data_IF_361026427631
#
_entry.id   IF_361026427631
#
_cell.length_a   1.000
_cell.length_b   1.000
_cell.length_c   1.000
_cell.angle_alpha   90.00
_cell.angle_beta   90.00
_cell.angle_gamma   90.00
#
_symmetry.space_group_name_H-M   'P 1'
#
loop_
_entity.id
_entity.type
_entity.pdbx_description
1 polymer ?
#
# COMPACT_ATOMS: atom_id res chain seq x y z
N UNK A 1 63.39 -32.67 95.11
CA UNK A 1 63.20 -33.23 93.77
C UNK A 1 62.48 -32.37 93.53
N UNK A 2 61.97 -31.82 92.60
CA UNK A 2 60.90 -30.84 92.01
C UNK A 2 60.44 -31.74 90.98
N UNK A 3 58.75 -32.50 91.52
CA UNK A 3 57.87 -32.02 90.06
C UNK A 3 57.42 -31.26 89.23
N UNK A 4 57.47 -30.77 88.09
CA UNK A 4 56.89 -30.03 87.32
C UNK A 4 56.04 -30.14 86.99
N UNK A 5 54.69 -29.71 86.95
CA UNK A 5 52.90 -29.94 86.81
C UNK A 5 52.41 -28.90 86.67
N UNK A 6 52.26 -27.56 85.71
CA UNK A 6 51.47 -26.27 85.37
C UNK A 6 51.74 -25.84 83.89
N UNK A 7 51.79 -27.18 82.62
CA UNK A 7 51.95 -26.58 81.06
C UNK A 7 50.59 -27.18 80.42
N UNK A 8 50.12 -28.17 80.41
CA UNK A 8 49.35 -28.29 79.76
C UNK A 8 47.87 -27.60 79.38
N UNK A 9 47.79 -26.77 80.77
CA UNK A 9 45.94 -25.93 80.31
C UNK A 9 46.13 -24.44 79.57
N UNK A 10 47.44 -24.25 79.39
CA UNK A 10 47.96 -23.32 78.39
C UNK A 10 48.20 -23.46 77.23
N UNK A 11 48.39 -24.09 77.05
CA UNK A 11 48.91 -25.28 75.51
C UNK A 11 47.52 -25.39 74.89
N UNK A 12 46.74 -25.77 75.80
CA UNK A 12 45.15 -25.87 75.02
C UNK A 12 44.27 -25.00 74.81
N UNK A 13 44.22 -23.72 75.46
CA UNK A 13 44.20 -22.63 75.04
C UNK A 13 44.21 -21.68 74.04
N UNK A 14 45.52 -22.23 73.78
CA UNK A 14 46.36 -21.06 72.68
C UNK A 14 46.21 -22.42 71.69
N UNK A 15 45.85 -23.42 71.50
CA UNK A 15 45.93 -23.69 70.06
C UNK A 15 43.81 -23.78 69.72
N UNK A 16 43.11 -23.67 70.83
CA UNK A 16 41.78 -23.14 71.02
C UNK A 16 41.53 -21.28 70.12
N UNK A 17 42.47 -20.68 70.90
CA UNK A 17 42.38 -19.21 70.59
C UNK A 17 42.72 -19.61 68.74
N UNK A 18 44.07 -20.54 68.40
CA UNK A 18 44.32 -20.15 66.80
C UNK A 18 43.66 -20.62 66.40
N UNK A 19 43.05 -22.06 66.71
CA UNK A 19 41.87 -22.49 65.49
C UNK A 19 40.47 -21.73 65.32
N UNK A 20 40.11 -20.81 66.56
CA UNK A 20 39.17 -19.60 66.41
C UNK A 20 39.61 -18.59 65.47
N UNK A 21 40.69 -18.30 65.66
CA UNK A 21 41.32 -17.59 64.14
C UNK A 21 41.50 -17.47 63.04
N UNK A 22 42.09 -19.36 62.84
CA UNK A 22 41.65 -20.14 61.82
C UNK A 22 40.46 -19.91 60.74
N UNK A 23 39.48 -20.29 61.75
CA UNK A 23 38.21 -20.45 61.47
C UNK A 23 37.86 -19.14 61.12
N UNK A 24 37.54 -17.73 61.72
CA UNK A 24 37.82 -16.81 61.76
C UNK A 24 37.96 -16.17 60.44
N UNK A 25 39.05 -15.99 60.40
CA UNK A 25 39.96 -15.82 59.01
C UNK A 25 39.18 -16.40 57.73
N UNK A 26 39.42 -18.07 57.74
CA UNK A 26 38.29 -18.73 56.63
C UNK A 26 36.85 -17.70 56.36
N UNK A 27 36.38 -17.96 57.64
CA UNK A 27 34.45 -17.43 57.28
C UNK A 27 34.80 -16.38 56.82
N UNK A 28 35.58 -15.04 57.04
CA UNK A 28 35.79 -13.77 56.84
C UNK A 28 35.86 -13.78 55.20
N UNK A 29 36.87 -15.05 54.74
CA UNK A 29 37.58 -14.48 53.56
C UNK A 29 36.53 -15.16 52.41
N UNK A 30 35.80 -16.24 52.70
CA UNK A 30 34.75 -16.91 52.08
C UNK A 30 33.31 -15.88 52.11
N UNK A 31 32.90 -15.26 53.40
CA UNK A 31 32.02 -14.22 53.33
C UNK A 31 32.35 -13.30 52.00
N UNK A 32 33.60 -12.77 51.83
CA UNK A 32 34.03 -11.91 51.30
C UNK A 32 34.29 -12.16 49.78
N UNK A 33 34.42 -13.57 49.07
CA UNK A 33 34.53 -14.02 48.18
C UNK A 33 32.84 -14.02 47.58
N UNK A 34 31.97 -14.37 48.37
CA UNK A 34 30.47 -13.93 48.26
C UNK A 34 30.24 -12.99 47.64
N UNK A 35 30.24 -11.82 49.04
CA UNK A 35 29.60 -10.57 48.45
C UNK A 35 30.52 -10.35 47.03
N UNK A 36 31.57 -10.50 46.60
CA UNK A 36 32.50 -10.06 45.64
C UNK A 36 31.78 -10.98 43.90
N UNK A 37 31.22 -12.03 44.76
CA UNK A 37 30.73 -12.94 43.45
C UNK A 37 29.43 -12.64 43.36
N UNK A 38 28.42 -12.24 44.67
CA UNK A 38 27.27 -11.76 44.33
C UNK A 38 27.35 -10.27 43.29
N UNK A 39 27.70 -9.30 43.90
CA UNK A 39 28.29 -8.05 42.97
C UNK A 39 28.69 -8.00 41.84
N UNK A 40 29.58 -8.93 41.25
CA UNK A 40 30.13 -9.30 39.88
C UNK A 40 28.41 -10.01 39.29
N UNK A 41 28.01 -10.68 39.96
CA UNK A 41 26.68 -11.28 38.88
C UNK A 41 25.98 -10.29 39.00
N UNK A 42 25.30 -9.35 40.23
CA UNK A 42 24.67 -8.23 39.87
C UNK A 42 25.27 -7.47 38.88
N UNK A 43 26.56 -7.15 38.49
CA UNK A 43 26.77 -5.94 37.44
C UNK A 43 26.71 -6.68 35.95
N UNK A 44 26.78 -8.08 36.17
CA UNK A 44 26.78 -8.69 34.89
C UNK A 44 25.76 -9.23 34.37
N UNK A 45 24.28 -9.23 35.40
CA UNK A 45 23.02 -8.90 35.03
C UNK A 45 22.71 -7.96 34.12
N UNK A 46 23.17 -6.45 35.49
CA UNK A 46 22.32 -5.25 34.66
C UNK A 46 23.28 -4.93 33.07
N UNK A 47 24.87 -5.62 33.04
CA UNK A 47 25.26 -4.88 31.50
C UNK A 47 24.78 -6.26 30.78
N UNK A 48 23.94 -7.25 30.89
CA UNK A 48 23.12 -8.01 29.91
C UNK A 48 21.93 -7.50 29.85
N UNK A 49 21.44 -6.76 30.63
CA UNK A 49 20.00 -5.89 30.52
C UNK A 49 20.13 -4.59 29.67
N UNK A 50 21.01 -4.10 29.76
CA UNK A 50 21.36 -3.00 29.18
C UNK A 50 21.60 -3.15 27.55
N UNK A 51 22.81 -3.91 27.20
CA UNK A 51 22.75 -4.39 26.00
C UNK A 51 21.38 -5.03 25.54
N UNK A 52 20.44 -5.97 25.98
CA UNK A 52 19.00 -6.03 25.64
C UNK A 52 18.92 -5.14 25.34
N UNK A 53 18.47 -3.88 26.12
CA UNK A 53 17.69 -2.69 26.05
C UNK A 53 17.78 -2.05 24.79
N UNK A 54 19.49 -1.80 24.92
CA UNK A 54 20.01 -1.58 23.54
C UNK A 54 19.68 -2.05 22.13
N UNK A 55 19.66 -3.56 22.00
CA UNK A 55 19.08 -4.23 21.22
C UNK A 55 17.77 -3.87 20.90
N UNK A 56 16.85 -4.28 21.97
CA UNK A 56 15.07 -3.85 21.58
C UNK A 56 15.04 -2.53 21.07
N UNK A 57 15.76 -1.63 21.68
CA UNK A 57 15.67 0.26 21.03
C UNK A 57 15.87 -0.01 19.40
N UNK A 58 17.48 -0.81 19.08
CA UNK A 58 17.92 -0.95 17.76
C UNK A 58 16.65 -1.23 16.66
N UNK A 59 16.22 -2.46 17.15
CA UNK A 59 15.12 -3.42 16.10
C UNK A 59 14.08 -2.72 16.17
N UNK A 60 13.47 -1.94 17.50
CA UNK A 60 11.68 -1.14 17.30
C UNK A 60 12.44 0.26 16.14
N UNK A 61 13.72 0.58 16.35
CA UNK A 61 13.39 1.90 15.10
C UNK A 61 13.66 1.25 13.74
N UNK A 62 14.12 0.08 13.62
CA UNK A 62 14.67 -0.80 12.25
C UNK A 62 13.61 -1.02 11.94
N UNK A 63 11.90 -1.54 12.72
CA UNK A 63 10.85 -2.44 12.50
C UNK A 63 9.79 -0.86 12.23
N UNK A 64 10.25 0.56 12.99
CA UNK A 64 9.77 1.55 12.40
C UNK A 64 9.84 1.93 10.75
N UNK A 65 10.91 2.16 10.46
CA UNK A 65 11.80 2.02 9.58
C UNK A 65 10.79 1.31 8.34
N UNK A 66 11.33 -0.03 8.62
CA UNK A 66 10.88 -0.69 8.05
C UNK A 66 9.04 -0.58 7.48
N UNK A 67 7.95 -0.44 8.74
CA UNK A 67 7.06 -0.11 8.32
C UNK A 67 6.75 0.77 7.75
N UNK A 68 7.27 2.32 8.05
CA UNK A 68 7.44 3.50 7.01
C UNK A 68 7.89 3.42 5.56
N UNK A 69 8.58 2.83 5.22
CA UNK A 69 9.22 2.33 3.88
C UNK A 69 8.08 1.82 3.42
N UNK A 70 7.43 0.26 3.85
CA UNK A 70 6.38 -0.42 3.15
C UNK A 70 5.26 0.48 3.22
N UNK A 71 4.77 1.16 3.79
CA UNK A 71 3.49 2.16 4.10
C UNK A 71 3.56 3.25 2.29
N UNK A 72 5.00 4.05 2.36
CA UNK A 72 5.39 4.58 1.08
C UNK A 72 5.33 3.57 0.00
N UNK A 73 5.89 2.65 -0.05
CA UNK A 73 5.71 1.71 -1.20
C UNK A 73 4.25 1.58 -1.66
N UNK A 74 3.14 1.17 -0.60
CA UNK A 74 2.38 0.54 -0.91
C UNK A 74 1.13 2.51 -1.26
N UNK A 75 1.32 3.18 -0.76
CA UNK A 75 0.87 4.44 -1.30
C UNK A 75 1.14 4.80 -2.30
N UNK A 76 2.66 4.58 -3.40
CA UNK A 76 2.94 5.10 -4.56
C UNK A 76 2.37 3.55 -5.31
N UNK A 77 2.40 2.38 -4.71
CA UNK A 77 1.80 1.53 -6.13
C UNK A 77 0.33 1.85 -5.97
N UNK A 78 -0.59 2.07 -5.22
CA UNK A 78 -1.73 2.47 -5.16
C UNK A 78 -1.97 3.57 -5.60
N UNK A 79 -1.39 4.57 -5.87
CA UNK A 79 -1.41 5.60 -6.41
C UNK A 79 -1.54 5.25 -8.27
N UNK A 80 -0.20 4.91 -8.14
CA UNK A 80 0.07 4.60 -9.92
C UNK A 80 -1.03 3.59 -10.54
N UNK A 81 -1.36 2.92 -9.76
CA UNK A 81 -2.38 1.76 -10.25
C UNK A 81 -3.63 3.12 -10.49
N UNK A 82 -4.07 3.57 -9.60
CA UNK A 82 -5.05 4.58 -10.01
C UNK A 82 -5.22 5.38 -11.08
N UNK A 83 -3.62 6.33 -11.27
CA UNK A 83 -3.67 7.09 -12.06
C UNK A 83 -3.52 6.17 -13.62
N UNK A 84 -2.81 4.72 -13.83
CA UNK A 84 -3.32 3.80 -15.08
C UNK A 84 -4.80 3.78 -15.01
N UNK A 85 -5.61 3.05 -14.42
CA UNK A 85 -6.93 3.45 -14.33
C UNK A 85 -7.76 4.47 -15.03
N UNK A 86 -7.28 5.68 -14.49
CA UNK A 86 -8.05 6.39 -14.64
C UNK A 86 -7.59 7.12 -16.40
N UNK A 87 -6.38 6.85 -16.53
CA UNK A 87 -5.41 6.71 -18.17
C UNK A 87 -6.80 5.87 -19.29
N UNK A 88 -6.94 4.31 -18.83
CA UNK A 88 -7.56 3.50 -19.45
C UNK A 88 -9.03 3.86 -19.37
N UNK A 89 -9.46 4.64 -18.41
CA UNK A 89 -10.87 4.68 -18.27
C UNK A 89 -11.31 6.29 -20.10
N UNK A 90 -10.36 7.15 -19.77
CA UNK A 90 -9.91 8.11 -20.39
C UNK A 90 -10.00 7.81 -22.40
N UNK A 91 -9.19 7.10 -22.07
CA UNK A 91 -8.32 6.40 -23.45
C UNK A 91 -9.63 5.66 -24.27
N UNK A 92 -10.56 4.73 -23.23
CA UNK A 92 -11.76 3.93 -23.98
C UNK A 92 -12.69 4.90 -24.13
N UNK A 93 -13.15 6.00 -23.28
CA UNK A 93 -13.89 7.04 -23.61
C UNK A 93 -13.89 7.94 -24.81
N UNK A 94 -12.64 8.16 -25.26
CA UNK A 94 -11.94 8.81 -26.12
C UNK A 94 -12.09 7.65 -27.04
N UNK A 95 -12.10 6.84 -27.43
CA UNK A 95 -12.09 5.79 -28.54
C UNK A 95 -13.55 5.27 -28.33
N UNK A 96 -14.47 5.20 -27.70
CA UNK A 96 -16.02 4.92 -28.08
C UNK A 96 -16.65 6.76 -28.65
N UNK A 97 -16.27 7.98 -27.94
CA UNK A 97 -16.66 8.80 -28.80
C UNK A 97 -16.08 9.26 -30.23
N UNK A 98 -14.73 8.88 -30.76
CA UNK A 98 -14.55 8.86 -32.00
C UNK A 98 -15.16 7.41 -33.05
N UNK A 99 -15.44 6.38 -32.93
CA UNK A 99 -16.01 5.93 -32.74
C UNK A 99 -17.50 6.14 -33.66
N UNK A 100 -18.25 7.01 -32.65
CA UNK A 100 -19.32 7.32 -32.67
C UNK A 100 -19.43 8.60 -33.94
N UNK A 101 -18.33 9.51 -34.02
CA UNK A 101 -17.70 10.40 -34.75
C UNK A 101 -18.02 9.50 -36.42
N UNK A 102 -17.17 9.00 -36.23
CA UNK A 102 -16.48 7.95 -37.45
C UNK A 102 -18.35 7.50 -37.87
N UNK A 103 -18.93 6.86 -37.21
CA UNK A 103 -20.33 6.32 -37.77
C UNK A 103 -21.34 7.49 -38.27
N UNK A 104 -21.40 8.45 -37.48
CA UNK A 104 -21.86 9.30 -37.50
C UNK A 104 -21.55 10.15 -38.92
N UNK A 105 -20.41 10.21 -39.43
CA UNK A 105 -19.23 10.58 -40.30
C UNK A 105 -20.48 9.89 -42.05
N UNK A 106 -20.08 8.44 -41.80
CA UNK A 106 -20.31 7.67 -42.74
C UNK A 106 -21.62 7.88 -42.74
N UNK A 107 -22.70 7.83 -42.18
CA UNK A 107 -24.50 8.55 -42.04
C UNK A 107 -24.52 9.40 -42.47
N UNK A 108 -23.89 10.28 -42.51
CA UNK A 108 -23.82 11.63 -43.40
C UNK A 108 -23.53 11.90 -45.17
N UNK A 109 -22.81 10.52 -44.88
CA UNK A 109 -22.46 10.45 -46.61
C UNK A 109 -23.66 9.53 -46.99
N UNK A 110 -24.16 8.69 -46.85
CA UNK A 110 -25.43 7.48 -46.84
C UNK A 110 -26.54 8.56 -47.50
N UNK A 111 -26.68 9.53 -46.65
CA UNK A 111 -27.96 10.61 -46.89
C UNK A 111 -27.91 11.15 -48.44
N UNK A 112 -27.40 10.79 -49.03
CA UNK A 112 -27.38 10.58 -50.63
C UNK A 112 -27.69 9.89 -51.49
N UNK A 113 -27.65 8.47 -50.95
CA UNK A 113 -28.34 7.73 -51.21
C UNK A 113 -29.94 7.04 -50.75
N UNK A 114 -30.62 6.13 -51.55
CA UNK A 114 -31.67 5.69 -51.50
C UNK A 114 -31.44 4.10 -50.57
N UNK A 115 -32.19 4.04 -49.80
CA UNK A 115 -31.87 2.51 -48.92
C UNK A 115 -33.51 1.56 -49.52
N UNK A 116 -33.22 0.46 -49.83
CA UNK A 116 -33.50 -0.54 -50.14
C UNK A 116 -34.64 -1.26 -49.37
N UNK A 117 -35.83 -1.72 -49.10
CA UNK A 117 -36.60 -2.15 -47.56
C UNK A 117 -35.69 -3.60 -47.54
N UNK A 118 -35.13 -4.17 -48.54
CA UNK A 118 -34.62 -5.81 -48.59
C UNK A 118 -33.41 -5.74 -47.77
N UNK A 119 -33.30 -7.35 -47.60
CA UNK A 119 -32.08 -7.48 -46.43
C UNK A 119 -30.91 -8.62 -47.17
N UNK A 120 -29.74 -8.11 -47.75
CA UNK A 120 -29.03 -7.22 -47.07
C UNK A 120 -29.60 -5.83 -47.79
N UNK A 121 -29.51 -4.43 -47.11
CA UNK A 121 -30.03 -3.43 -47.41
C UNK A 121 -28.42 -2.59 -48.53
N UNK A 122 -29.38 -2.16 -49.50
CA UNK A 122 -28.26 -1.26 -50.41
C UNK A 122 -29.27 0.15 -50.05
N UNK A 123 -27.67 0.54 -50.98
CA UNK A 123 -27.61 1.93 -50.54
C UNK A 123 -27.80 2.45 -52.72
N UNK A 124 -28.24 2.84 -52.93
CA UNK A 124 -28.19 3.79 -54.49
C UNK A 124 -28.26 5.15 -54.81
N UNK A 125 -28.00 4.76 -56.20
CA UNK A 125 -28.32 6.84 -56.37
C UNK A 125 -29.31 6.61 -58.27
N UNK A 126 -30.05 6.81 -58.47
CA UNK A 126 -29.96 6.82 -59.87
C UNK A 126 -29.74 7.59 -60.36
N UNK A 127 -29.62 7.60 -61.45
CA UNK A 127 -28.98 8.56 -62.93
C UNK A 127 -29.96 9.95 -62.77
N UNK A 128 -31.20 9.62 -63.80
CA UNK A 128 -32.15 10.56 -62.82
C UNK A 128 -33.52 10.55 -61.52
N UNK A 129 -33.57 11.25 -61.55
CA UNK A 129 -34.74 11.55 -60.20
C UNK A 129 -36.25 11.39 -60.64
N UNK A 130 -36.93 10.67 -60.45
CA UNK A 130 -38.32 10.87 -61.19
C UNK A 130 -38.93 11.89 -59.34
N UNK A 131 -39.79 12.05 -59.16
CA UNK A 131 -40.30 12.40 -58.16
C UNK A 131 -40.97 11.46 -56.86
N UNK A 132 -41.07 10.44 -57.47
CA UNK A 132 -41.15 9.07 -56.74
C UNK A 132 -39.42 8.73 -55.67
N UNK A 133 -38.47 9.12 -56.82
CA UNK A 133 -37.26 9.02 -56.39
C UNK A 133 -36.92 10.03 -55.03
N UNK A 134 -37.18 11.28 -55.37
CA UNK A 134 -37.00 12.28 -54.96
C UNK A 134 -37.54 12.29 -53.69
N UNK A 135 -38.66 11.90 -53.14
CA UNK A 135 -39.66 11.32 -52.40
C UNK A 135 -39.12 10.26 -51.53
N UNK A 136 -38.67 9.25 -51.86
CA UNK A 136 -37.72 8.44 -50.93
C UNK A 136 -36.55 8.71 -50.93
N UNK A 137 -35.79 9.58 -51.41
CA UNK A 137 -34.77 10.23 -51.09
C UNK A 137 -34.48 11.01 -49.74
N UNK A 138 -35.74 11.70 -49.75
CA UNK A 138 -36.15 12.63 -48.14
C UNK A 138 -36.74 12.19 -47.36
N UNK A 139 -37.19 11.19 -47.64
CA UNK A 139 -38.01 9.55 -46.51
C UNK A 139 -36.08 9.25 -46.08
N UNK A 140 -35.59 8.59 -46.51
CA UNK A 140 -33.66 7.99 -46.71
C UNK A 140 -32.99 9.56 -45.66
N UNK A 141 -33.14 10.33 -45.99
CA UNK A 141 -32.22 11.23 -45.53
C UNK A 141 -32.44 11.11 -43.78
N UNK A 142 -34.39 11.67 -43.78
CA UNK A 142 -35.35 11.98 -43.05
C UNK A 142 -34.63 10.35 -41.65
N UNK A 143 -34.97 9.55 -42.29
CA UNK A 143 -34.30 8.39 -41.49
C UNK A 143 -33.01 8.12 -40.72
N UNK A 144 -31.90 8.68 -41.57
CA UNK A 144 -30.89 8.90 -41.25
C UNK A 144 -30.59 9.43 -40.36
N UNK A 145 -31.25 11.13 -40.24
CA UNK A 145 -31.19 12.04 -39.17
C UNK A 145 -31.58 11.46 -38.08
N UNK A 146 -33.00 11.08 -38.02
CA UNK A 146 -33.12 10.48 -36.71
C UNK A 146 -32.69 9.41 -35.82
N UNK A 147 -32.00 8.51 -36.92
CA UNK A 147 -30.87 7.64 -36.01
C UNK A 147 -29.83 8.30 -35.85
N UNK A 148 -29.10 9.64 -36.53
CA UNK A 148 -27.93 10.54 -36.24
C UNK A 148 -28.33 10.84 -34.58
N UNK A 149 -29.98 11.46 -34.64
CA UNK A 149 -30.24 11.72 -33.32
C UNK A 149 -30.48 10.97 -31.85
N UNK A 150 -31.02 10.21 -31.95
CA UNK A 150 -31.02 8.89 -31.54
C UNK A 150 -29.83 8.47 -30.76
N UNK A 151 -28.43 8.10 -31.59
CA UNK A 151 -27.25 7.41 -31.37
C UNK A 151 -26.61 8.88 -30.58
N UNK A 152 -26.93 9.84 -30.47
CA UNK A 152 -26.25 11.12 -29.42
C UNK A 152 -27.03 11.07 -28.42
N UNK A 153 -28.53 11.11 -28.53
CA UNK A 153 -29.44 10.94 -26.90
C UNK A 153 -28.74 9.23 -26.15
N UNK A 154 -28.17 8.65 -27.00
CA UNK A 154 -27.90 7.28 -26.38
C UNK A 154 -26.80 7.68 -25.85
N UNK A 155 -25.50 8.49 -26.42
CA UNK A 155 -24.38 9.00 -25.90
C UNK A 155 -24.33 9.63 -24.76
N UNK A 156 -25.45 10.71 -24.99
CA UNK A 156 -25.40 11.28 -23.78
C UNK A 156 -25.90 10.98 -22.59
N UNK A 157 -26.82 9.86 -22.38
CA UNK A 157 -27.26 9.35 -21.71
C UNK A 157 -26.25 7.87 -21.09
N UNK A 158 -25.62 7.73 -22.12
CA UNK A 158 -24.54 6.89 -21.19
C UNK A 158 -23.18 7.67 -20.64
N UNK A 159 -23.20 8.75 -21.34
CA UNK A 159 -21.99 9.86 -20.28
C UNK A 159 -22.34 10.31 -19.22
N UNK A 160 -24.01 10.01 -18.87
CA UNK A 160 -24.02 10.94 -17.12
C UNK A 160 -24.40 9.52 -16.51
N UNK A 161 -24.85 8.39 -16.49
CA UNK A 161 -25.55 7.45 -15.69
C UNK A 161 -24.14 7.20 -14.58
N UNK A 162 -23.06 6.49 -15.75
CA UNK A 162 -21.92 5.27 -14.96
C UNK A 162 -20.40 6.02 -15.36
N UNK A 163 -20.30 6.87 -16.18
CA UNK A 163 -18.70 7.00 -16.14
C UNK A 163 -18.63 8.70 -15.31
N UNK A 164 -19.67 9.00 -15.24
CA UNK A 164 -19.07 10.69 -14.77
C UNK A 164 -18.90 10.29 -12.88
N UNK A 165 -19.63 9.52 -12.30
CA UNK A 165 -19.35 9.02 -10.51
C UNK A 165 -17.83 8.50 -10.40
N UNK A 166 -17.93 7.92 -10.99
CA UNK A 166 -16.67 6.69 -11.44
C UNK A 166 -15.18 7.97 -11.64
N UNK A 167 -15.70 8.53 -12.57
CA UNK A 167 -14.38 10.00 -13.47
C UNK A 167 -13.97 11.05 -12.05
N UNK A 168 -14.79 11.51 -11.34
CA UNK A 168 -15.09 12.80 -10.69
C UNK A 168 -14.49 11.69 -9.30
N UNK A 169 -14.84 10.20 -8.62
CA UNK A 169 -14.23 9.93 -7.39
C UNK A 169 -12.23 9.68 -8.19
N UNK A 170 -12.03 8.98 -9.28
CA UNK A 170 -10.81 8.87 -9.30
C UNK A 170 -10.02 9.91 -9.84
N UNK A 171 -10.59 11.04 -10.26
CA UNK A 171 -9.95 12.70 -10.46
C UNK A 171 -9.57 13.00 -8.77
N UNK A 172 -10.63 13.01 -8.29
CA UNK A 172 -10.23 13.51 -6.57
C UNK A 172 -9.49 12.93 -6.04
N UNK A 173 -9.89 11.38 -5.79
CA UNK A 173 -8.23 10.84 -5.45
C UNK A 173 -6.72 10.86 -6.12
N UNK A 174 -6.72 11.00 -7.70
CA UNK A 174 -5.10 11.40 -7.73
C UNK A 174 -5.06 13.34 -7.45
N UNK A 175 -6.24 14.17 -7.24
CA UNK A 175 -5.85 15.41 -7.74
C UNK A 175 -5.22 15.16 -5.82
N UNK A 176 -5.91 14.30 -4.67
CA UNK A 176 -5.42 14.66 -3.32
C UNK A 176 -4.02 13.87 -3.03
N UNK A 177 -3.62 13.14 -3.86
CA UNK A 177 -2.53 12.34 -3.89
C UNK A 177 -1.38 13.33 -4.51
N UNK A 178 -1.38 14.24 -5.95
CA UNK A 178 -0.74 15.19 -6.19
C UNK A 178 -0.05 16.49 -4.90
N UNK A 179 -1.44 16.88 -4.46
CA UNK A 179 -1.27 18.18 -3.66
C UNK A 179 -0.22 17.53 -2.33
N UNK A 180 -0.55 16.07 -1.92
CA UNK A 180 0.35 15.76 -0.82
C UNK A 180 1.98 15.70 -0.94
N UNK A 181 2.58 15.53 -2.36
CA UNK A 181 3.83 15.42 -2.88
C UNK A 181 4.33 16.51 -3.00
N UNK A 182 3.74 17.85 -2.96
CA UNK A 182 4.21 19.24 -3.05
C UNK A 182 4.10 19.82 -1.72
N UNK A 183 3.98 19.12 -0.96
CA UNK A 183 4.36 20.00 0.55
C UNK A 183 5.06 19.28 1.50
#
# INVERSE_FOLDING_TARGET
MKPNGSNDKTADTDLTLRNRRLVKNLVIGTLKRFENEERAARNNVKAQMDKHQEIEKKLEIEKRKYRMENQEKLRATTVHENRLRFEDVESTRKRAINKVEENERHMRLLKKFIQTDTKPTIFYLPAQHSDKTKELLKQCANKIDRLIVRRREELRSDSDSDGFSEKKRLKSEYTVVENRKSG
#
